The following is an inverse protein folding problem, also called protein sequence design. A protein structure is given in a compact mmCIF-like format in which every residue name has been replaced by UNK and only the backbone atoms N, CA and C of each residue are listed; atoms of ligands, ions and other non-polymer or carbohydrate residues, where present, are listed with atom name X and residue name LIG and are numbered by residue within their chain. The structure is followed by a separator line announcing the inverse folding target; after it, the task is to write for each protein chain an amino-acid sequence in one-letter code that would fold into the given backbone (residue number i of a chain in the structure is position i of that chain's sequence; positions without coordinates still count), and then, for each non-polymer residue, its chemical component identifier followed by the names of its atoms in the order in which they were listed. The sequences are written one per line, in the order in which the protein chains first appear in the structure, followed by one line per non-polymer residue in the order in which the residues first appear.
data_IF_915211886859
#
_entry.id   IF_915211886859
#
_cell.length_a   1.000
_cell.length_b   1.000
_cell.length_c   1.000
_cell.angle_alpha   90.00
_cell.angle_beta   90.00
_cell.angle_gamma   90.00
#
_symmetry.space_group_name_H-M   'P 1'
#
loop_
_entity.id
_entity.type
_entity.pdbx_description
1 polymer ?
#
# COMPACT_ATOMS: atom_id res chain seq x y z
N UNK A 1 3.08 12.48 -34.83
CA UNK A 1 3.23 11.21 -34.00
C UNK A 1 4.24 11.66 -32.69
N UNK A 2 3.26 11.63 -31.77
CA UNK A 2 3.61 12.23 -30.25
C UNK A 2 4.29 11.34 -29.97
N UNK A 3 6.04 11.08 -29.74
CA UNK A 3 6.38 10.56 -28.43
C UNK A 3 5.86 10.53 -27.20
N UNK A 4 5.36 8.93 -26.92
CA UNK A 4 5.32 9.29 -25.41
C UNK A 4 6.30 8.68 -25.01
N UNK A 5 7.28 10.01 -24.25
CA UNK A 5 7.98 9.87 -23.39
C UNK A 5 7.50 8.79 -22.14
N UNK A 6 7.64 8.06 -22.08
CA UNK A 6 7.61 6.89 -20.74
C UNK A 6 7.46 7.04 -19.85
N UNK A 7 7.07 7.98 -19.04
CA UNK A 7 7.86 8.75 -17.31
C UNK A 7 8.12 6.68 -16.77
N UNK A 8 9.09 6.89 -16.22
CA UNK A 8 9.35 5.67 -15.55
C UNK A 8 8.73 5.54 -14.39
N UNK A 9 8.08 3.83 -14.19
CA UNK A 9 7.37 3.86 -13.07
C UNK A 9 7.83 3.79 -11.60
N UNK A 10 7.10 5.01 -10.63
CA UNK A 10 7.98 5.42 -9.50
C UNK A 10 7.88 4.16 -8.99
N UNK A 11 7.02 3.12 -8.80
CA UNK A 11 6.98 1.55 -7.77
C UNK A 11 8.22 0.63 -8.31
N UNK A 12 9.00 0.81 -9.43
CA UNK A 12 9.94 0.19 -9.84
C UNK A 12 11.33 1.27 -10.03
N UNK A 13 11.48 1.91 -9.01
CA UNK A 13 12.34 2.61 -8.89
C UNK A 13 13.77 1.48 -8.34
N UNK A 14 15.25 1.94 -8.70
CA UNK A 14 16.28 1.07 -8.89
C UNK A 14 16.56 1.36 -7.06
N UNK A 15 16.26 2.53 -6.53
CA UNK A 15 16.41 3.07 -5.20
C UNK A 15 15.90 1.95 -4.34
N UNK A 16 14.85 0.83 -4.49
CA UNK A 16 13.75 0.23 -3.80
C UNK A 16 14.53 -1.41 -4.05
N UNK A 17 15.43 -1.06 -3.53
CA UNK A 17 16.38 -2.37 -3.24
C UNK A 17 16.42 -3.50 -2.31
N UNK A 18 16.05 -4.79 -2.54
CA UNK A 18 15.37 -6.21 -1.90
C UNK A 18 17.03 -5.78 -0.84
N UNK A 19 16.30 -6.54 0.72
CA UNK A 19 17.45 -6.83 1.66
C UNK A 19 18.37 -7.77 1.05
N UNK A 20 19.60 -7.72 1.36
CA UNK A 20 20.82 -9.25 0.99
C UNK A 20 20.62 -10.21 1.86
N UNK A 21 20.71 -11.75 1.20
CA UNK A 21 20.14 -12.31 2.16
C UNK A 21 21.19 -12.91 3.30
N UNK A 22 22.17 -11.54 3.46
CA UNK A 22 23.00 -11.79 4.75
C UNK A 22 22.70 -11.07 5.63
N UNK A 23 21.71 -9.63 4.87
CA UNK A 23 20.71 -8.50 5.81
C UNK A 23 19.36 -10.09 6.41
N UNK A 24 18.80 -10.64 5.52
CA UNK A 24 17.91 -11.57 6.02
C UNK A 24 17.70 -12.40 7.23
N UNK A 25 19.19 -13.00 6.76
CA UNK A 25 20.05 -14.04 8.09
C UNK A 25 19.80 -13.62 9.12
N UNK A 26 20.64 -12.24 9.38
CA UNK A 26 20.81 -11.38 10.40
C UNK A 26 20.23 -10.94 11.35
N UNK A 27 18.85 -10.42 10.24
CA UNK A 27 17.48 -10.13 10.89
C UNK A 27 16.59 -10.99 11.57
N UNK A 28 16.67 -12.60 10.97
CA UNK A 28 16.11 -13.25 11.61
C UNK A 28 16.79 -14.26 12.85
N UNK A 29 18.10 -14.09 13.00
CA UNK A 29 18.88 -14.16 13.89
C UNK A 29 19.23 -13.53 15.44
N UNK A 30 18.87 -12.25 15.16
CA UNK A 30 18.95 -10.91 15.74
C UNK A 30 17.41 -9.47 15.80
N UNK A 31 16.71 -9.91 14.94
CA UNK A 31 15.55 -8.96 14.81
C UNK A 31 16.20 -7.78 14.14
N UNK A 32 15.09 -7.05 13.74
CA UNK A 32 15.09 -5.70 13.05
C UNK A 32 14.52 -5.07 14.71
N UNK A 33 15.03 -4.14 15.04
CA UNK A 33 14.46 -3.45 15.36
C UNK A 33 13.78 -2.23 14.28
N UNK A 34 12.60 -2.14 14.46
CA UNK A 34 11.36 -1.44 13.83
C UNK A 34 10.84 -0.48 14.62
N UNK A 35 11.25 1.00 14.34
CA UNK A 35 10.22 1.95 14.68
C UNK A 35 8.84 2.43 15.24
N UNK A 36 7.89 1.11 14.27
CA UNK A 36 6.95 1.33 14.09
C UNK A 36 6.51 0.18 13.85
N UNK A 37 5.13 -0.69 14.47
CA UNK A 37 4.81 -2.07 14.87
C UNK A 37 4.03 -1.64 13.75
N UNK A 38 2.95 -0.95 13.16
CA UNK A 38 2.27 -0.88 11.78
C UNK A 38 2.13 0.55 11.30
N UNK A 39 2.28 0.63 10.49
CA UNK A 39 1.85 1.81 9.18
C UNK A 39 0.06 1.15 8.73
N UNK A 40 -0.71 1.73 8.75
CA UNK A 40 -2.08 2.02 7.86
C UNK A 40 -2.13 2.79 6.80
N UNK A 41 -2.52 2.68 5.58
CA UNK A 41 -2.11 3.20 3.97
C UNK A 41 -3.84 3.53 3.37
N UNK A 42 -4.66 4.07 3.67
CA UNK A 42 -5.78 4.23 3.03
C UNK A 42 -5.19 4.37 1.17
N UNK A 43 -5.15 3.18 0.49
CA UNK A 43 -4.91 3.01 -1.11
C UNK A 43 -5.96 3.32 -1.66
N UNK A 44 -7.28 3.22 -1.52
CA UNK A 44 -8.82 4.40 -2.04
C UNK A 44 -9.54 4.36 -1.20
N UNK A 45 -10.47 5.77 -1.73
CA UNK A 45 -11.63 5.71 -0.64
C UNK A 45 -12.55 4.89 -2.12
N UNK A 46 -12.47 4.49 -2.67
CA UNK A 46 -13.55 4.15 -3.73
C UNK A 46 -14.11 2.74 -2.93
N UNK A 47 -15.64 2.61 -2.92
CA UNK A 47 -16.18 1.24 -2.15
C UNK A 47 -17.46 1.11 -2.55
N UNK A 48 -17.68 -0.18 -3.14
CA UNK A 48 -19.29 -0.42 -3.56
C UNK A 48 -20.12 -0.76 -2.50
N UNK A 49 -19.50 -0.87 -0.68
CA UNK A 49 -20.17 -1.01 -0.01
C UNK A 49 -21.28 0.05 0.60
N UNK A 50 -22.14 -0.15 1.26
CA UNK A 50 -23.26 0.94 1.92
C UNK A 50 -23.35 0.33 3.27
N UNK A 51 -22.51 0.71 4.13
CA UNK A 51 -22.43 -0.34 5.93
C UNK A 51 -22.76 0.96 6.65
N UNK A 52 -24.03 1.15 7.32
CA UNK A 52 -24.60 1.85 7.87
C UNK A 52 -23.74 2.74 9.04
N UNK A 53 -22.79 2.54 9.30
CA UNK A 53 -21.42 3.31 9.86
C UNK A 53 -20.35 3.35 9.46
N UNK A 54 -20.41 3.54 8.34
CA UNK A 54 -19.15 4.11 7.81
C UNK A 54 -19.33 5.67 6.68
N UNK A 55 -18.08 5.98 6.89
CA UNK A 55 -18.13 7.60 6.34
C UNK A 55 -18.64 8.36 4.89
N UNK A 56 -18.43 6.64 4.44
CA UNK A 56 -18.30 6.59 2.72
C UNK A 56 -19.95 6.65 2.62
N UNK A 57 -21.01 6.06 3.21
CA UNK A 57 -22.42 6.06 3.17
C UNK A 57 -23.05 7.12 4.08
N UNK A 58 -22.51 7.78 5.31
CA UNK A 58 -23.08 8.12 6.47
C UNK A 58 -22.94 10.01 5.83
N UNK A 59 -21.74 9.66 5.47
CA UNK A 59 -21.04 11.60 4.39
C UNK A 59 -21.24 11.66 3.25
N UNK A 60 -21.78 10.87 2.38
CA UNK A 60 -22.22 10.57 0.76
C UNK A 60 -21.69 11.73 0.05
N UNK A 61 -22.58 13.13 0.96
CA UNK A 61 -22.45 14.44 -0.38
C UNK A 61 -21.52 15.03 0.39
N UNK A 62 -20.41 14.94 0.95
CA UNK A 62 -19.03 14.92 1.00
C UNK A 62 -18.07 14.33 0.56
N UNK A 63 -18.21 13.15 0.36
CA UNK A 63 -17.02 11.52 0.10
C UNK A 63 -16.49 12.17 -1.23
N UNK A 64 -15.49 12.13 -1.40
CA UNK A 64 -14.14 12.02 -2.51
C UNK A 64 -13.78 10.26 -3.03
N UNK A 65 -14.39 9.91 -4.12
CA UNK A 65 -14.07 8.57 -3.78
C UNK A 65 -12.13 8.96 -4.82
N UNK A 66 -11.53 8.51 -4.60
CA UNK A 66 -10.33 8.75 -5.45
C UNK A 66 -9.01 7.26 -5.38
N UNK A 67 -8.61 6.35 -6.11
CA UNK A 67 -7.18 5.90 -5.79
C UNK A 67 -5.65 6.79 -5.75
N UNK A 68 -5.13 6.56 -4.63
CA UNK A 68 -4.14 6.39 -4.18
C UNK A 68 -2.82 6.63 -5.71
N UNK A 69 -2.41 8.19 -6.12
CA UNK A 69 -1.44 7.91 -7.05
C UNK A 69 0.30 6.79 -6.47
N UNK A 70 0.55 6.24 -7.58
CA UNK A 70 2.17 5.57 -7.37
C UNK A 70 2.75 6.44 -6.95
N UNK A 71 3.22 7.11 -7.33
CA UNK A 71 4.22 8.28 -7.10
C UNK A 71 3.76 8.38 -5.65
N UNK A 72 2.71 8.78 -4.79
CA UNK A 72 2.74 9.37 -3.68
C UNK A 72 3.09 7.80 -2.84
N UNK A 73 2.13 7.04 -3.10
CA UNK A 73 2.87 5.46 -2.58
C UNK A 73 4.50 4.97 -2.73
N UNK A 74 4.54 5.45 -3.44
CA UNK A 74 6.62 5.13 -3.95
C UNK A 74 6.92 6.24 -2.71
N UNK A 75 6.55 7.12 -2.51
CA UNK A 75 7.31 8.09 -1.41
C UNK A 75 7.02 7.81 0.16
N UNK A 76 6.61 6.77 0.93
CA UNK A 76 6.34 5.84 1.85
C UNK A 76 7.72 4.76 1.80
N UNK A 77 8.11 4.79 0.62
CA UNK A 77 9.19 4.00 1.13
C UNK A 77 10.36 4.18 2.48
N UNK A 78 10.94 5.20 2.58
CA UNK A 78 11.70 4.92 3.75
C UNK A 78 10.71 4.80 5.64
N UNK A 79 9.62 5.46 4.95
CA UNK A 79 8.46 4.73 6.66
C UNK A 79 8.35 3.48 6.25
N UNK A 80 8.19 2.06 5.24
CA UNK A 80 7.90 1.19 5.57
C UNK A 80 9.16 0.47 5.62
N UNK A 81 10.14 0.82 5.49
CA UNK A 81 11.49 0.27 6.22
C UNK A 81 11.76 0.29 7.31
N UNK A 82 11.08 0.98 8.12
CA UNK A 82 11.13 1.73 9.52
C UNK A 82 9.44 0.76 9.98
N UNK A 83 8.38 -0.24 9.21
CA UNK A 83 7.79 0.04 9.79
C UNK A 83 7.87 -1.98 9.69
N UNK A 84 7.36 -2.87 10.82
CA UNK A 84 7.14 -4.59 10.83
C UNK A 84 5.81 -4.81 9.72
N UNK A 85 4.69 -3.64 9.54
CA UNK A 85 3.47 -3.75 8.77
C UNK A 85 3.43 -2.79 8.29
N UNK A 86 2.81 -2.97 6.98
CA UNK A 86 1.87 -2.49 6.48
C UNK A 86 0.52 -3.32 5.81
N UNK A 87 0.05 -2.02 6.88
CA UNK A 87 -2.19 -1.91 6.81
C UNK A 87 -2.49 -1.70 5.73
N UNK A 88 -2.75 -2.00 4.47
CA UNK A 88 -3.31 -1.56 3.19
C UNK A 88 -4.77 -1.38 3.26
N UNK A 89 -5.16 -0.75 4.14
CA UNK A 89 -7.23 -0.24 4.40
C UNK A 89 -7.61 1.03 4.82
N UNK A 90 -8.50 2.07 4.11
CA UNK A 90 -9.13 2.64 4.78
C UNK A 90 -10.56 2.41 4.69
N UNK A 91 -11.08 3.67 4.64
CA UNK A 91 -12.39 4.06 4.10
C UNK A 91 -13.12 3.19 2.88
N UNK A 92 -12.25 3.06 1.94
CA UNK A 92 -12.80 2.30 0.79
C UNK A 92 -12.35 0.76 0.74
N UNK A 93 -12.75 -0.51 -0.41
CA UNK A 93 -12.64 -1.31 -0.87
C UNK A 93 -10.98 -1.23 -1.11
N UNK A 94 -10.07 -1.48 -0.59
CA UNK A 94 -8.65 -1.64 -1.50
C UNK A 94 -8.33 -2.77 -2.91
N UNK A 95 -9.11 -3.51 -3.16
CA UNK A 95 -8.98 -4.53 -3.85
C UNK A 95 -9.43 -3.58 -5.31
N UNK A 96 -10.50 -2.62 -5.36
CA UNK A 96 -10.55 -1.96 -6.02
C UNK A 96 -9.44 -0.99 -6.59
N UNK A 97 -8.30 -0.48 -6.08
CA UNK A 97 -7.39 -0.05 -6.43
C UNK A 97 -6.43 -0.85 -7.47
N UNK A 98 -6.87 -0.21 -8.88
CA UNK A 98 -5.87 -0.88 -10.16
C UNK A 98 -4.58 -1.19 -9.70
N UNK A 99 -3.91 -1.19 -8.89
CA UNK A 99 -2.50 -1.21 -8.29
C UNK A 99 -2.03 -1.49 -7.18
N UNK A 100 -3.07 -2.52 -6.46
CA UNK A 100 -2.85 -3.33 -5.47
C UNK A 100 -1.80 -3.88 -5.09
N UNK A 101 -1.87 -4.86 -6.01
CA UNK A 101 -1.23 -5.76 -5.91
C UNK A 101 0.63 -5.06 -5.94
N UNK A 102 0.87 -4.01 -6.98
CA UNK A 102 2.09 -3.74 -7.06
C UNK A 102 2.44 -2.80 -5.46
N UNK A 103 1.64 -1.88 -4.73
CA UNK A 103 1.58 -1.67 -3.46
C UNK A 103 2.05 -2.59 -2.34
N UNK A 104 1.36 -3.74 -2.51
CA UNK A 104 1.79 -5.10 -1.77
C UNK A 104 3.00 -5.61 -2.17
N UNK A 105 3.50 -5.53 -3.08
CA UNK A 105 5.02 -6.12 -3.31
C UNK A 105 5.74 -5.14 -3.22
N UNK A 106 5.55 -3.54 -3.47
CA UNK A 106 6.56 -3.19 -2.59
C UNK A 106 6.68 -2.84 -1.34
N UNK A 107 5.82 -2.79 -0.25
CA UNK A 107 5.73 -2.87 1.12
C UNK A 107 6.67 -4.09 1.59
N UNK A 108 6.01 -5.17 0.59
CA UNK A 108 6.69 -6.78 0.83
C UNK A 108 7.94 -6.50 0.96
N UNK A 109 8.75 -5.58 -0.33
CA UNK A 109 10.06 -5.53 -1.00
C UNK A 109 10.87 -4.97 0.02
N UNK A 110 10.25 -3.62 0.85
CA UNK A 110 10.68 -2.87 1.92
C UNK A 110 11.22 -4.01 3.29
N UNK A 111 10.80 -5.24 3.49
CA UNK A 111 11.03 -6.44 4.38
C UNK A 111 9.31 -5.97 5.05
N UNK A 112 8.22 -5.21 4.69
CA UNK A 112 6.97 -5.20 5.90
C UNK A 112 6.22 -6.36 5.49
N UNK A 113 5.46 -7.07 6.57
CA UNK A 113 4.30 -7.85 6.29
C UNK A 113 3.59 -6.88 5.79
N UNK A 114 2.23 -7.31 5.18
CA UNK A 114 1.73 -6.63 4.14
C UNK A 114 -0.13 -7.72 5.26
N UNK A 115 -0.97 -6.68 5.46
CA UNK A 115 -2.32 -7.14 5.83
C UNK A 115 -3.08 -6.18 5.32
N UNK A 116 -4.53 -6.80 4.82
CA UNK A 116 -5.63 -5.77 4.31
C UNK A 116 -6.77 -6.20 4.90
N UNK A 117 -7.75 -5.18 4.74
CA UNK A 117 -9.53 -5.85 5.42
C UNK A 117 -10.04 -5.47 4.13
N UNK A 118 -11.26 -6.39 3.59
CA UNK A 118 -11.82 -6.31 2.45
C UNK A 118 -13.30 -6.63 2.93
N UNK A 119 -14.35 -6.16 2.01
CA UNK A 119 -15.05 -6.62 2.29
C UNK A 119 -15.68 -7.82 1.40
N UNK A 120 -14.68 -8.57 0.58
CA UNK A 120 -14.86 -10.01 0.00
C UNK A 120 -15.84 -9.70 -1.24
N UNK A 121 -16.11 -8.48 -2.04
CA UNK A 121 -17.47 -8.67 -2.79
C UNK A 121 -16.29 -8.54 -4.62
N UNK A 122 -15.23 -8.52 -4.35
CA UNK A 122 -14.55 -8.70 -5.51
C UNK A 122 -12.80 -9.72 -5.37
N UNK A 123 -13.62 -11.00 -4.78
CA UNK A 123 -12.44 -12.15 -4.87
C UNK A 123 -12.92 -13.27 -5.42
N UNK A 124 -13.36 -12.73 -7.05
CA UNK A 124 -13.39 -13.97 -7.84
C UNK A 124 -11.97 -14.58 -8.42
#
# INVERSE_FOLDING_TARGET
MAKDGGAADPLRNPRFQEPSVWQLFRESLFGKPRLLDCIQVEVTSVCPGRCVYCPHTTQAGYWRSRHMEAATFARLWPLMQESGRVHLQGWGEPFLHPRFMDFAALARKAGCRVSTTTCGLRMD
#
